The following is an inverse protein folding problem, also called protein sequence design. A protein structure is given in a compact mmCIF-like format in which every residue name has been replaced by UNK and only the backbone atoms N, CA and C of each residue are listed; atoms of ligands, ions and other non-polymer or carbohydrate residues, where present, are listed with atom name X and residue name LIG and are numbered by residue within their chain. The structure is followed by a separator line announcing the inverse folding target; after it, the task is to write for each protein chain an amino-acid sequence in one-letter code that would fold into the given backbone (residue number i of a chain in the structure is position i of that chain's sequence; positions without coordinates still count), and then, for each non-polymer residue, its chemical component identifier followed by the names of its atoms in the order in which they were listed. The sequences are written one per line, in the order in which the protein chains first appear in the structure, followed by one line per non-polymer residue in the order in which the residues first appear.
data_IF_426372858424
#
_entry.id   IF_426372858424
#
_cell.length_a   1.000
_cell.length_b   1.000
_cell.length_c   1.000
_cell.angle_alpha   90.00
_cell.angle_beta   90.00
_cell.angle_gamma   90.00
#
_symmetry.space_group_name_H-M   'P 1'
#
loop_
_entity.id
_entity.type
_entity.pdbx_description
1 polymer ?
#
# COMPACT_ATOMS: atom_id res chain seq x y z
N UNK A 1 20.23 -12.71 6.05
CA UNK A 1 18.69 -12.39 5.64
C UNK A 1 18.46 -11.05 5.17
N UNK A 2 18.39 -10.46 3.87
CA UNK A 2 17.46 -9.58 4.02
C UNK A 2 16.39 -8.76 4.18
N UNK A 3 16.90 -7.83 5.57
CA UNK A 3 14.99 -7.70 6.12
C UNK A 3 14.41 -6.84 4.93
N UNK A 4 13.08 -7.08 4.62
CA UNK A 4 12.38 -6.31 3.71
C UNK A 4 11.29 -4.82 4.20
N UNK A 5 11.33 -4.19 3.97
CA UNK A 5 10.72 -3.19 4.51
C UNK A 5 9.36 -2.94 3.95
N UNK A 6 8.19 -2.70 4.37
CA UNK A 6 6.90 -2.83 3.92
C UNK A 6 6.77 -1.48 4.36
N UNK A 7 6.31 -0.59 3.41
CA UNK A 7 5.56 0.69 4.41
C UNK A 7 4.44 0.27 3.85
N UNK A 8 3.08 0.84 5.32
CA UNK A 8 1.81 1.15 5.14
C UNK A 8 1.73 2.43 5.35
N UNK A 9 0.61 3.12 4.41
CA UNK A 9 0.10 4.57 4.10
C UNK A 9 -1.26 4.80 4.52
N UNK A 10 -1.62 4.97 5.19
CA UNK A 10 -3.10 5.08 5.74
C UNK A 10 -3.46 5.94 6.43
N UNK A 11 -4.77 6.58 7.20
CA UNK A 11 -5.03 7.89 7.73
C UNK A 11 -5.70 6.85 9.50
N UNK A 12 -5.43 5.42 9.45
CA UNK A 12 -6.01 4.52 10.43
C UNK A 12 -4.46 3.93 11.47
N UNK A 13 -4.90 4.62 12.85
CA UNK A 13 -3.77 4.75 13.18
C UNK A 13 -4.12 3.93 14.23
N UNK A 14 -4.15 2.39 13.95
CA UNK A 14 -4.46 1.16 14.43
C UNK A 14 -3.51 0.60 14.04
N UNK A 15 -2.96 0.38 12.68
CA UNK A 15 -2.03 -0.05 12.24
C UNK A 15 -0.49 0.75 12.68
N UNK A 16 -0.44 1.49 13.53
CA UNK A 16 0.56 2.27 13.87
C UNK A 16 1.49 1.46 14.54
N UNK A 17 0.78 1.01 15.71
CA UNK A 17 1.38 -0.29 16.55
C UNK A 17 2.39 -1.95 15.91
N UNK A 18 2.00 -1.96 14.52
CA UNK A 18 2.41 -2.86 13.36
C UNK A 18 4.12 -2.37 13.42
N UNK A 19 5.14 -2.44 14.23
CA UNK A 19 6.32 -2.47 13.62
C UNK A 19 7.20 -3.30 12.79
N UNK A 20 6.99 -4.80 13.14
CA UNK A 20 7.63 -5.23 12.35
C UNK A 20 6.71 -6.92 12.56
N UNK A 21 7.05 -7.85 11.51
CA UNK A 21 6.47 -9.24 11.26
C UNK A 21 7.35 -9.88 10.96
N UNK A 22 7.48 -11.30 11.34
CA UNK A 22 8.88 -12.20 10.91
C UNK A 22 10.08 -11.60 10.82
N UNK A 23 10.42 -11.51 9.33
CA UNK A 23 11.86 -10.52 8.85
C UNK A 23 11.28 -9.49 7.86
N UNK A 24 9.66 -8.86 8.45
CA UNK A 24 9.76 -7.40 7.71
C UNK A 24 9.72 -6.57 8.88
N UNK A 25 10.68 -5.19 8.32
CA UNK A 25 10.28 -4.04 8.87
C UNK A 25 8.63 -3.64 8.54
N UNK A 26 8.70 -3.06 9.64
CA UNK A 26 7.43 -2.45 8.99
C UNK A 26 7.04 -0.55 9.48
N UNK A 27 6.93 -0.16 8.33
CA UNK A 27 6.83 1.19 8.29
C UNK A 27 5.69 2.45 8.73
N UNK A 28 4.58 2.47 9.33
CA UNK A 28 3.38 3.25 9.03
C UNK A 28 3.96 4.78 8.80
N UNK A 29 3.22 5.43 7.75
CA UNK A 29 3.15 6.72 7.64
C UNK A 29 1.41 6.84 7.49
N UNK A 30 1.33 7.98 8.36
CA UNK A 30 0.28 8.69 8.58
C UNK A 30 -0.10 9.69 7.20
N UNK A 31 -1.28 9.19 6.73
CA UNK A 31 -1.65 10.07 5.41
C UNK A 31 -3.01 9.74 5.46
N UNK A 32 -4.25 11.42 5.59
CA UNK A 32 -5.41 11.72 5.61
C UNK A 32 -6.16 12.64 5.12
N UNK A 33 -4.73 13.01 3.95
CA UNK A 33 -5.59 13.73 2.12
C UNK A 33 -4.50 13.10 1.21
N UNK A 34 -5.19 13.65 0.53
CA UNK A 34 -4.60 13.83 -1.37
C UNK A 34 -3.04 14.02 -1.23
N UNK A 35 -2.85 15.44 -0.60
CA UNK A 35 -1.42 15.82 -0.49
C UNK A 35 -0.45 14.83 0.30
N UNK A 36 -0.72 14.56 2.11
CA UNK A 36 -0.19 13.70 2.20
C UNK A 36 -0.13 12.09 1.84
N UNK A 37 -1.42 11.69 1.12
CA UNK A 37 -0.78 10.29 0.32
C UNK A 37 0.43 10.63 -0.62
N UNK A 38 0.38 11.94 -1.64
CA UNK A 38 1.12 12.02 -2.56
C UNK A 38 2.92 11.99 -1.90
N UNK A 39 2.73 12.92 -0.76
CA UNK A 39 3.98 12.83 -0.42
C UNK A 39 4.45 11.71 0.78
N UNK A 40 3.86 10.74 0.95
CA UNK A 40 3.86 9.06 1.74
C UNK A 40 4.36 8.25 0.36
N UNK A 41 3.77 8.23 -0.18
CA UNK A 41 4.00 7.73 -1.68
C UNK A 41 5.62 7.96 -2.34
N UNK A 42 5.93 8.73 -1.89
CA UNK A 42 7.12 9.71 -2.88
C UNK A 42 8.40 9.26 -1.95
N UNK A 43 8.47 9.54 -1.12
CA UNK A 43 8.74 8.94 0.52
C UNK A 43 8.92 7.43 0.48
N UNK A 44 7.69 6.54 0.01
CA UNK A 44 7.88 4.82 0.15
C UNK A 44 9.09 4.65 -0.45
N UNK A 45 8.30 4.83 -2.12
CA UNK A 45 9.06 4.07 -3.11
C UNK A 45 10.60 4.25 -3.17
N UNK A 46 11.03 5.10 -2.15
CA UNK A 46 12.87 4.83 -1.92
C UNK A 46 13.55 3.49 -1.36
N UNK A 47 12.54 3.72 -0.03
CA UNK A 47 13.16 2.56 1.10
C UNK A 47 12.03 1.29 0.66
N UNK A 48 10.92 1.14 0.23
CA UNK A 48 10.42 -0.29 0.54
C UNK A 48 10.50 -1.06 -0.47
N UNK A 49 9.78 -2.45 -0.17
CA UNK A 49 9.45 -3.91 -1.38
C UNK A 49 8.36 -3.90 -1.12
N UNK A 50 7.47 -3.09 -0.55
CA UNK A 50 6.14 -3.15 -1.21
C UNK A 50 5.55 -2.21 0.19
N UNK A 51 4.26 -1.16 -0.92
CA UNK A 51 3.56 -0.37 -0.37
C UNK A 51 2.36 -0.99 -0.08
N UNK A 52 1.65 -0.95 1.07
CA UNK A 52 0.42 -0.69 1.26
C UNK A 52 -0.38 0.26 1.50
N UNK A 53 -1.40 0.88 0.44
CA UNK A 53 -2.04 2.29 0.72
C UNK A 53 -3.36 1.62 1.14
N UNK A 54 -3.70 1.94 2.32
CA UNK A 54 -5.29 2.09 2.62
C UNK A 54 -5.84 3.54 3.20
N UNK A 55 -6.12 4.26 2.09
CA UNK A 55 -6.89 5.45 2.20
C UNK A 55 -7.92 5.41 2.97
N UNK A 56 -8.07 6.05 4.07
CA UNK A 56 -9.75 6.31 4.52
C UNK A 56 -10.68 6.90 3.81
N UNK A 57 -10.19 7.52 2.46
CA UNK A 57 -10.86 8.21 1.51
C UNK A 57 -9.98 9.17 0.73
N UNK A 58 -10.05 8.45 -0.77
CA UNK A 58 -9.19 8.67 -1.80
C UNK A 58 -10.05 9.46 -2.89
N UNK A 59 -9.32 10.61 -2.67
CA UNK A 59 -10.69 11.00 -4.00
C UNK A 59 -10.03 11.13 -5.42
N UNK A 60 -10.20 10.82 -6.30
CA UNK A 60 -9.33 10.90 -8.01
C UNK A 60 -8.65 12.32 -7.38
N UNK A 61 -7.37 12.20 -8.23
CA UNK A 61 -5.94 13.04 -7.96
C UNK A 61 -4.97 12.64 -9.02
N UNK A 62 -5.31 13.41 -9.86
CA UNK A 62 -4.32 13.19 -11.13
C UNK A 62 -2.95 12.96 -11.05
N UNK A 63 -2.37 13.99 -9.68
CA UNK A 63 -1.07 13.72 -9.31
C UNK A 63 -0.40 11.94 -8.74
N UNK A 64 -1.50 11.91 -7.79
CA UNK A 64 -1.26 10.65 -7.51
C UNK A 64 -1.39 9.54 -8.40
N UNK A 65 -2.42 9.39 -9.48
CA UNK A 65 -2.56 8.44 -10.38
C UNK A 65 -1.01 8.67 -11.59
N UNK A 66 -0.48 9.72 -11.60
CA UNK A 66 0.58 9.81 -12.29
C UNK A 66 2.03 9.01 -11.43
N UNK A 67 2.25 9.35 -9.91
CA UNK A 67 2.84 8.88 -8.96
C UNK A 67 3.24 7.15 -9.13
N UNK A 68 1.46 6.90 -8.98
CA UNK A 68 1.55 5.72 -8.92
C UNK A 68 2.32 5.04 -9.94
N UNK A 69 2.25 5.33 -11.30
CA UNK A 69 2.52 5.07 -12.58
C UNK A 69 4.21 4.95 -12.95
N UNK A 70 4.62 5.72 -11.60
CA UNK A 70 6.50 6.06 -11.55
C UNK A 70 7.00 4.89 -10.64
N UNK A 71 5.96 4.05 -9.86
CA UNK A 71 6.46 3.30 -8.68
C UNK A 71 6.73 2.27 -8.75
N UNK A 72 7.94 1.33 -9.43
CA UNK A 72 8.64 -0.12 -9.79
C UNK A 72 8.09 -1.14 -9.01
N UNK A 73 8.01 -0.73 -7.57
CA UNK A 73 7.47 -1.80 -6.79
C UNK A 73 5.83 -1.74 -6.54
N UNK A 74 5.67 -3.46 -5.75
CA UNK A 74 4.60 -3.40 -5.83
C UNK A 74 3.78 -2.94 -4.86
N UNK A 75 2.44 -2.78 -5.14
CA UNK A 75 1.42 -1.58 -4.29
C UNK A 75 0.27 -2.54 -4.27
N UNK A 76 0.15 -2.49 -2.87
CA UNK A 76 -1.75 -3.13 -2.49
C UNK A 76 -2.60 -2.29 -1.98
N UNK A 77 -3.54 -1.74 -2.88
CA UNK A 77 -4.39 -1.02 -2.22
C UNK A 77 -5.63 -1.48 -1.42
N UNK A 78 -5.80 -1.53 -0.44
CA UNK A 78 -6.94 -1.56 0.77
C UNK A 78 -7.90 -1.08 0.53
N UNK A 79 -8.97 -1.27 -0.16
CA UNK A 79 -10.33 -0.45 -0.01
C UNK A 79 -11.32 -0.76 1.45
N UNK A 80 -11.33 -0.03 2.27
CA UNK A 80 -11.95 -0.15 3.32
C UNK A 80 -13.79 0.33 3.13
N UNK A 81 -14.57 -1.30 3.48
CA UNK A 81 -15.55 -1.33 3.01
C UNK A 81 -16.39 -0.94 1.70
N UNK A 82 -15.80 -1.27 0.61
CA UNK A 82 -15.54 -1.43 -1.07
C UNK A 82 -16.15 0.31 -1.20
N UNK A 83 -15.23 1.07 -0.54
CA UNK A 83 -15.40 2.61 -0.99
C UNK A 83 -14.74 2.81 -2.73
N UNK A 84 -14.22 2.30 -2.94
CA UNK A 84 -13.67 2.08 -4.34
C UNK A 84 -14.83 1.79 -5.40
N UNK A 85 -15.70 1.04 -5.34
CA UNK A 85 -16.99 0.03 -5.98
C UNK A 85 -18.27 0.92 -6.04
N UNK A 86 -18.09 2.42 -5.21
CA UNK A 86 -19.01 3.04 -4.84
C UNK A 86 -18.62 4.27 -5.91
N UNK A 87 -16.89 4.57 -6.25
CA UNK A 87 -16.78 5.87 -6.75
C UNK A 87 -16.19 4.99 -8.35
N UNK A 88 -16.83 5.48 -9.28
CA UNK A 88 -16.53 5.03 -10.25
C UNK A 88 -15.32 5.69 -11.27
N UNK A 89 -14.57 6.61 -10.66
CA UNK A 89 -13.91 7.55 -10.79
C UNK A 89 -12.91 7.50 -10.89
N UNK A 90 -12.18 6.21 -10.02
CA UNK A 90 -11.24 5.94 -9.19
C UNK A 90 -9.97 5.33 -9.89
N UNK A 91 -9.09 6.13 -11.48
CA UNK A 91 -8.12 6.21 -11.78
C UNK A 91 -7.01 5.53 -11.07
N UNK A 92 -7.09 5.70 -9.98
CA UNK A 92 -5.83 5.54 -9.22
C UNK A 92 -5.74 3.95 -9.00
N UNK A 93 -6.69 3.02 -8.88
CA UNK A 93 -6.99 1.33 -8.66
C UNK A 93 -6.60 0.77 -10.32
N UNK A 94 -6.48 1.43 -11.21
CA UNK A 94 -6.65 0.85 -12.63
C UNK A 94 -4.98 0.90 -12.56
N UNK A 95 -4.18 1.89 -11.87
CA UNK A 95 -2.82 1.25 -11.87
C UNK A 95 -2.57 0.92 -11.03
N UNK A 96 -2.76 -0.20 -10.34
CA UNK A 96 -2.70 -0.75 -9.12
C UNK A 96 -2.39 -2.37 -9.30
N UNK A 97 -1.79 -2.89 -9.70
CA UNK A 97 -2.19 -4.85 -9.77
C UNK A 97 -2.68 -5.24 -8.38
N UNK A 98 -2.70 -4.97 -7.06
CA UNK A 98 -2.94 -5.60 -5.92
C UNK A 98 -3.70 -5.11 -5.44
N UNK A 99 -5.14 -5.16 -5.66
CA UNK A 99 -6.57 -4.83 -4.56
C UNK A 99 -7.26 -5.32 -3.98
N UNK A 100 -7.65 -4.98 -2.86
CA UNK A 100 -8.23 -5.58 -1.59
C UNK A 100 -9.42 -5.06 -1.35
N UNK A 101 -10.57 -5.57 -1.90
CA UNK A 101 -11.89 -4.83 -1.75
C UNK A 101 -12.44 -5.50 -0.38
N UNK A 102 -12.97 -4.58 1.01
CA UNK A 102 -13.87 -4.83 1.96
C UNK A 102 -13.05 -5.13 2.86
N UNK A 103 -11.66 -4.12 3.08
CA UNK A 103 -10.32 -4.53 3.94
C UNK A 103 -11.24 -4.18 5.31
N UNK A 104 -10.99 -4.76 6.27
CA UNK A 104 -11.58 -4.78 7.72
C UNK A 104 -10.21 -5.11 8.46
N UNK A 105 -9.94 -3.91 9.57
CA UNK A 105 -9.15 -4.34 10.88
C UNK A 105 -8.59 -5.18 11.08
N UNK A 106 -9.56 -6.19 11.21
CA UNK A 106 -9.48 -7.55 11.74
C UNK A 106 -8.82 -8.53 11.01
N UNK A 107 -8.47 -8.24 9.26
CA UNK A 107 -7.95 -8.74 8.72
C UNK A 107 -6.49 -8.53 8.60
N UNK A 108 -6.15 -7.38 8.91
CA UNK A 108 -4.35 -6.61 8.98
C UNK A 108 -3.24 -7.85 9.00
N UNK A 109 -3.66 -8.89 9.72
CA UNK A 109 -2.19 -10.16 9.59
C UNK A 109 -2.07 -10.72 8.40
N UNK A 110 -3.19 -11.23 8.01
CA UNK A 110 -3.50 -11.56 6.40
C UNK A 110 -3.04 -11.02 5.47
N UNK A 111 -3.55 -9.80 5.51
CA UNK A 111 -2.43 -8.42 4.68
C UNK A 111 -0.65 -9.18 4.74
N UNK A 112 -0.60 -9.04 6.29
CA UNK A 112 0.80 -8.57 5.97
C UNK A 112 1.45 -9.74 5.61
N UNK A 113 0.61 -11.28 6.36
CA UNK A 113 1.64 -12.27 5.26
C UNK A 113 1.09 -12.47 4.15
N UNK A 114 0.29 -11.99 3.30
CA UNK A 114 0.10 -12.09 1.86
C UNK A 114 1.27 -10.89 1.09
N UNK A 115 1.82 -9.71 1.80
CA UNK A 115 2.44 -8.84 1.36
C UNK A 115 4.06 -10.03 1.62
N UNK A 116 4.04 -10.71 2.10
CA UNK A 116 5.63 -12.14 2.16
C UNK A 116 5.18 -12.80 0.88
N UNK A 117 4.20 -13.27 0.50
CA UNK A 117 4.25 -13.97 -0.86
C UNK A 117 4.18 -12.51 -2.32
N UNK A 118 3.95 -11.45 -2.53
CA UNK A 118 3.87 -10.82 -2.94
C UNK A 118 5.35 -10.36 -2.86
N UNK A 119 5.92 -9.95 -2.19
CA UNK A 119 7.35 -9.44 -1.94
C UNK A 119 8.52 -10.50 -2.85
N UNK A 120 7.79 -11.83 -2.52
CA UNK A 120 9.09 -13.21 -2.61
C UNK A 120 8.76 -13.19 -4.17
N UNK A 121 7.53 -13.13 -5.00
CA UNK A 121 7.22 -13.14 -5.95
C UNK A 121 7.68 -12.13 -6.95
N UNK A 122 7.80 -10.75 -6.65
CA UNK A 122 8.38 -9.92 -6.94
C UNK A 122 10.09 -9.95 -7.02
N UNK A 123 10.56 -10.70 -5.72
CA UNK A 123 12.07 -10.92 -5.81
C UNK A 123 12.13 -11.72 -6.75
N UNK A 124 11.72 -12.29 -7.02
CA UNK A 124 11.99 -13.71 -8.25
C UNK A 124 12.33 -13.38 -9.43
N UNK A 125 11.54 -12.57 -9.77
CA UNK A 125 10.72 -11.68 -11.69
C UNK A 125 12.11 -10.76 -11.81
N UNK A 126 13.36 -10.26 -10.90
CA UNK A 126 14.37 -9.57 -11.13
C UNK A 126 15.93 -10.38 -11.41
N UNK A 127 15.70 -11.38 -11.41
CA UNK A 127 16.45 -12.29 -11.38
C UNK A 127 17.04 -13.64 -12.45
N UNK A 128 15.95 -13.54 -13.45
CA UNK A 128 15.48 -14.28 -14.91
C UNK A 128 15.92 -13.03 -15.99
#
# INVERSE_FOLDING_TARGET
MNIKTIHIISSINDLKNIKSYKNLNITYIDAKSNKSILFALKKAKRDSNLIILIPGILKSYKKIAEELKNIEIPIVYCSIDNADIHDKKNEIIKNIEYVIHGFKLSTTEVIISSALKIIKHHGEKNYN
#
